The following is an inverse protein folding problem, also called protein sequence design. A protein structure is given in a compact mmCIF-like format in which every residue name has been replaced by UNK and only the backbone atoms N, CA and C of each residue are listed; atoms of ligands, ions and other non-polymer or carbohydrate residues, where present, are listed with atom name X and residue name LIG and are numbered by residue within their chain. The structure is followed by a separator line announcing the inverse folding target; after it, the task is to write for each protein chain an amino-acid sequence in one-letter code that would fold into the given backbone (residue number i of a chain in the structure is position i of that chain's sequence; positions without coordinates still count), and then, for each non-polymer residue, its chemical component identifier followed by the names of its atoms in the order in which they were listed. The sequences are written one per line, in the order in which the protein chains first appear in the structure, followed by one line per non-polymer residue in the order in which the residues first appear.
data_IF_674950425380
#
_entry.id   IF_674950425380
#
_cell.length_a   1.000
_cell.length_b   1.000
_cell.length_c   1.000
_cell.angle_alpha   90.00
_cell.angle_beta   90.00
_cell.angle_gamma   90.00
#
_symmetry.space_group_name_H-M   'P 1'
#
loop_
_entity.id
_entity.type
_entity.pdbx_description
1 polymer ?
#
# COMPACT_ATOMS: atom_id res chain seq x y z
N UNK A 1 -40.87 10.85 -47.45
CA UNK A 1 -40.19 11.89 -46.53
C UNK A 1 -40.22 11.53 -45.50
N UNK A 2 -39.00 11.19 -44.55
CA UNK A 2 -39.41 10.94 -43.25
C UNK A 2 -38.72 11.93 -42.30
N UNK A 3 -39.53 12.43 -41.46
CA UNK A 3 -38.96 13.37 -40.78
C UNK A 3 -38.54 12.80 -39.06
N UNK A 4 -36.68 13.22 -39.46
CA UNK A 4 -36.10 12.62 -37.99
C UNK A 4 -36.39 13.47 -36.92
N UNK A 5 -36.50 12.99 -35.75
CA UNK A 5 -37.16 13.92 -34.58
C UNK A 5 -35.69 13.94 -33.97
N UNK A 6 -35.21 14.72 -33.82
CA UNK A 6 -34.03 15.08 -33.24
C UNK A 6 -34.54 15.67 -31.68
N UNK A 7 -34.63 14.19 -30.72
CA UNK A 7 -34.61 14.77 -29.22
C UNK A 7 -33.41 15.56 -28.52
N UNK A 8 -33.59 16.42 -28.41
CA UNK A 8 -32.13 17.50 -27.72
C UNK A 8 -32.62 17.19 -26.45
N UNK A 9 -31.66 15.84 -25.90
CA UNK A 9 -30.96 15.85 -24.90
C UNK A 9 -30.49 16.90 -24.23
N UNK A 10 -30.40 17.53 -22.83
CA UNK A 10 -29.67 18.67 -22.85
C UNK A 10 -28.78 17.65 -21.40
N UNK A 11 -27.55 17.94 -21.96
CA UNK A 11 -26.46 17.29 -21.12
C UNK A 11 -26.77 17.35 -19.56
N UNK A 12 -26.67 16.82 -18.37
CA UNK A 12 -27.06 16.69 -17.15
C UNK A 12 -26.54 17.67 -16.67
N UNK A 13 -27.31 19.15 -16.15
CA UNK A 13 -26.84 19.90 -15.17
C UNK A 13 -25.60 19.61 -14.76
N UNK A 14 -24.54 19.78 -14.42
CA UNK A 14 -23.73 19.95 -13.42
C UNK A 14 -24.43 20.71 -12.25
N UNK A 15 -24.75 20.23 -11.30
CA UNK A 15 -24.38 20.48 -10.03
C UNK A 15 -23.48 21.36 -9.86
N UNK A 16 -23.10 22.64 -10.03
CA UNK A 16 -22.06 23.43 -9.70
C UNK A 16 -21.92 22.86 -7.77
N UNK A 17 -20.55 22.17 -7.75
CA UNK A 17 -20.31 21.90 -6.48
C UNK A 17 -20.39 23.00 -5.50
N UNK A 18 -21.33 22.43 -5.22
CA UNK A 18 -22.04 23.44 -3.62
C UNK A 18 -20.93 23.77 -2.85
N UNK A 19 -21.13 25.05 -2.92
CA UNK A 19 -20.19 25.96 -1.51
C UNK A 19 -19.97 25.11 -0.71
N UNK A 20 -19.19 24.06 0.29
CA UNK A 20 -18.86 23.43 1.32
C UNK A 20 -19.66 24.53 2.18
N UNK A 21 -20.58 23.92 2.93
CA UNK A 21 -21.37 24.27 4.33
C UNK A 21 -20.35 24.39 4.91
N UNK A 22 -19.58 25.40 5.10
CA UNK A 22 -18.87 25.67 6.03
C UNK A 22 -19.31 24.95 7.62
N UNK A 23 -18.78 24.03 8.05
CA UNK A 23 -19.61 23.42 9.22
C UNK A 23 -19.55 24.13 10.07
N UNK A 24 -20.47 24.48 11.31
CA UNK A 24 -20.33 25.22 12.19
C UNK A 24 -18.62 24.61 13.29
N UNK A 25 -18.03 25.83 13.53
CA UNK A 25 -16.80 25.69 14.26
C UNK A 25 -17.22 25.29 15.65
N UNK A 26 -16.61 24.27 16.19
CA UNK A 26 -16.38 23.92 17.95
C UNK A 26 -16.33 24.90 19.11
N UNK A 27 -17.74 24.78 19.42
CA UNK A 27 -18.04 26.09 20.24
C UNK A 27 -17.01 25.78 21.81
N UNK A 28 -17.18 26.81 23.08
CA UNK A 28 -15.89 27.09 23.87
C UNK A 28 -16.67 25.45 24.56
N UNK A 29 -17.93 25.35 24.87
CA UNK A 29 -18.28 24.01 25.48
C UNK A 29 -17.73 23.09 24.84
N UNK A 30 -18.26 22.94 24.01
CA UNK A 30 -18.05 21.34 22.94
C UNK A 30 -16.31 20.61 23.45
N UNK A 31 -15.33 22.14 22.93
CA UNK A 31 -14.36 21.84 22.96
C UNK A 31 -13.60 21.45 24.80
N UNK A 32 -14.57 22.15 25.50
CA UNK A 32 -14.05 22.06 27.25
C UNK A 32 -14.32 20.41 27.41
N UNK A 33 -15.56 19.86 26.91
CA UNK A 33 -16.51 18.44 27.77
C UNK A 33 -15.46 17.52 26.75
N UNK A 34 -15.22 17.67 25.62
CA UNK A 34 -13.77 16.88 24.42
C UNK A 34 -12.63 16.65 25.19
N UNK A 35 -12.16 17.84 26.02
CA UNK A 35 -11.03 17.83 26.69
C UNK A 35 -10.70 16.89 27.89
N UNK A 36 -11.55 16.82 28.44
CA UNK A 36 -11.49 16.74 29.72
C UNK A 36 -10.64 15.25 30.22
N UNK A 37 -11.27 14.23 29.06
CA UNK A 37 -10.70 12.83 29.00
C UNK A 37 -8.56 12.66 28.96
N UNK A 38 -8.97 13.38 27.79
CA UNK A 38 -7.39 14.02 27.56
C UNK A 38 -6.28 14.80 28.58
N UNK A 39 -7.21 15.79 29.35
CA UNK A 39 -6.65 16.56 30.08
C UNK A 39 -6.63 15.77 31.53
N UNK A 40 -7.59 14.85 31.93
CA UNK A 40 -6.96 13.93 33.16
C UNK A 40 -6.01 12.53 32.71
N UNK A 41 -5.66 12.52 31.31
CA UNK A 41 -4.63 11.40 31.14
C UNK A 41 -3.52 12.20 30.47
N UNK A 42 -3.08 13.58 31.54
CA UNK A 42 -2.44 14.60 30.78
C UNK A 42 -1.50 15.25 29.81
N UNK A 43 -2.38 14.98 28.86
CA UNK A 43 -2.50 15.36 27.16
C UNK A 43 -2.89 16.51 27.73
N UNK A 44 -2.32 17.72 27.34
CA UNK A 44 -2.76 19.18 26.97
C UNK A 44 -2.99 19.36 25.43
N UNK A 45 -3.68 20.27 25.18
CA UNK A 45 -4.51 20.71 24.10
C UNK A 45 -3.33 21.94 23.36
N UNK A 46 -2.97 21.67 22.31
CA UNK A 46 -2.36 22.76 21.59
C UNK A 46 -3.06 23.94 20.59
N UNK A 47 -3.67 24.85 21.70
CA UNK A 47 -4.26 25.69 20.71
C UNK A 47 -4.17 26.49 19.98
N UNK A 48 -2.81 26.31 19.40
CA UNK A 48 -2.20 27.12 18.15
C UNK A 48 -2.38 26.17 17.26
N UNK A 49 -2.04 24.67 17.38
CA UNK A 49 -2.33 23.91 16.49
C UNK A 49 -3.40 23.71 15.88
N UNK A 50 -4.55 23.33 17.17
CA UNK A 50 -5.95 23.62 16.75
C UNK A 50 -6.70 24.01 15.96
N UNK A 51 -7.99 23.38 15.33
CA UNK A 51 -7.94 24.49 13.88
C UNK A 51 -9.85 24.64 14.57
N UNK A 52 -10.20 25.21 14.80
CA UNK A 52 -11.81 25.01 15.74
C UNK A 52 -12.81 24.82 14.20
N UNK A 53 -12.49 26.22 13.33
CA UNK A 53 -13.31 25.92 11.90
C UNK A 53 -13.43 24.64 11.29
N UNK A 54 -12.23 23.57 11.46
CA UNK A 54 -12.21 22.51 10.43
C UNK A 54 -12.45 21.30 11.76
N UNK A 55 -12.93 21.79 13.11
CA UNK A 55 -13.55 20.74 13.69
C UNK A 55 -12.29 19.59 14.62
N UNK A 56 -10.77 19.76 14.23
CA UNK A 56 -9.78 19.54 14.91
C UNK A 56 -9.53 20.38 16.25
N UNK A 57 -8.93 18.92 17.39
CA UNK A 57 -8.22 19.34 18.34
C UNK A 57 -6.60 18.70 18.60
N UNK A 58 -5.83 19.41 18.22
CA UNK A 58 -4.52 19.17 18.55
C UNK A 58 -3.60 19.07 19.83
N UNK A 59 -3.02 18.21 20.19
CA UNK A 59 -2.71 18.19 21.49
C UNK A 59 -1.09 18.39 21.30
N UNK A 60 -0.62 19.07 22.45
CA UNK A 60 1.11 19.39 22.45
C UNK A 60 1.64 17.79 22.49
N UNK A 61 3.18 17.81 21.91
CA UNK A 61 3.98 16.84 21.62
C UNK A 61 4.68 16.42 22.45
N UNK A 62 4.98 14.76 22.63
CA UNK A 62 5.45 13.74 24.21
C UNK A 62 6.60 13.73 23.00
N UNK A 63 8.14 13.50 23.50
CA UNK A 63 9.20 13.43 23.06
C UNK A 63 9.44 11.52 23.85
N UNK A 64 9.90 10.60 23.09
CA UNK A 64 10.44 9.43 23.60
C UNK A 64 12.00 9.27 23.41
N UNK A 65 12.93 9.04 24.25
CA UNK A 65 14.08 8.88 24.28
C UNK A 65 14.08 7.47 23.51
N UNK A 66 15.63 7.61 22.92
CA UNK A 66 15.80 5.72 22.17
C UNK A 66 15.87 4.75 23.62
N UNK A 67 15.72 3.85 22.99
CA UNK A 67 15.55 2.63 24.03
C UNK A 67 16.55 1.30 23.11
N UNK A 68 16.98 0.47 23.86
CA UNK A 68 18.01 -1.01 23.03
C UNK A 68 17.59 -1.62 21.64
N UNK A 69 16.39 -1.65 22.28
CA UNK A 69 15.51 -2.51 21.28
C UNK A 69 15.44 -1.76 19.88
N UNK A 70 15.19 -0.32 20.11
CA UNK A 70 14.42 0.69 19.21
C UNK A 70 15.65 2.55 19.31
N UNK A 71 17.12 1.85 18.86
CA UNK A 71 17.79 3.46 19.06
C UNK A 71 17.10 4.58 18.26
N UNK A 72 15.89 4.70 18.42
CA UNK A 72 15.06 5.89 17.50
C UNK A 72 14.56 7.06 18.96
N UNK A 73 15.05 8.37 18.86
CA UNK A 73 14.33 9.42 19.43
C UNK A 73 12.64 8.95 18.41
N UNK A 74 11.53 9.68 19.43
CA UNK A 74 10.02 9.30 19.00
C UNK A 74 9.57 10.63 19.39
N UNK A 75 8.54 11.63 17.99
CA UNK A 75 8.17 12.64 18.49
C UNK A 75 6.51 11.65 18.51
N UNK A 76 5.44 11.87 19.57
CA UNK A 76 4.00 11.43 19.54
C UNK A 76 3.03 12.44 19.63
N UNK A 77 2.21 13.08 18.29
CA UNK A 77 1.29 13.69 18.65
C UNK A 77 -0.27 12.80 18.85
N UNK A 78 -1.02 13.81 18.97
CA UNK A 78 -2.60 13.41 18.97
C UNK A 78 -3.61 14.39 18.31
N UNK A 79 -4.09 14.15 17.46
CA UNK A 79 -5.06 15.12 17.27
C UNK A 79 -6.60 14.46 16.96
N UNK A 80 -7.87 15.07 17.74
CA UNK A 80 -8.91 14.73 17.57
C UNK A 80 -9.87 15.15 16.46
N UNK A 81 -10.21 14.42 15.25
CA UNK A 81 -11.28 15.02 14.57
C UNK A 81 -12.88 14.93 15.22
N UNK A 82 -13.71 16.08 14.74
CA UNK A 82 -14.68 16.00 15.50
C UNK A 82 -15.76 15.93 14.18
N UNK A 83 -16.64 15.16 13.69
CA UNK A 83 -17.41 15.55 12.80
C UNK A 83 -18.68 16.14 13.04
N UNK A 84 -19.28 16.97 12.08
CA UNK A 84 -20.21 17.78 12.49
C UNK A 84 -21.42 16.66 12.90
N UNK A 85 -21.21 15.50 12.19
CA UNK A 85 -22.18 14.04 12.75
C UNK A 85 -21.74 13.04 12.23
N UNK A 86 -21.71 12.09 13.05
CA UNK A 86 -21.05 10.76 12.74
C UNK A 86 -19.94 10.50 13.80
N UNK A 87 -18.74 9.72 14.04
CA UNK A 87 -18.09 8.95 15.17
C UNK A 87 -16.92 10.11 14.90
N UNK A 88 -16.34 9.83 16.23
CA UNK A 88 -14.94 11.05 16.35
C UNK A 88 -13.90 10.01 15.77
N UNK A 89 -12.51 10.78 15.45
CA UNK A 89 -11.49 10.07 14.87
C UNK A 89 -11.07 10.55 15.49
N UNK A 90 -9.72 9.77 16.79
CA UNK A 90 -8.79 9.73 17.03
C UNK A 90 -7.69 9.24 16.43
N UNK A 91 -6.79 10.50 16.25
CA UNK A 91 -5.38 9.69 15.13
C UNK A 91 -4.33 10.35 16.31
N UNK A 92 -3.52 9.25 16.72
CA UNK A 92 -1.76 9.31 17.23
C UNK A 92 -0.18 9.29 15.93
N UNK A 93 0.14 10.59 15.67
CA UNK A 93 1.24 10.15 14.89
C UNK A 93 2.38 9.94 15.42
N UNK A 94 3.15 9.32 15.16
CA UNK A 94 4.35 8.90 15.60
C UNK A 94 5.72 9.23 14.53
N UNK A 95 6.71 9.92 15.06
CA UNK A 95 7.56 10.74 13.68
C UNK A 95 9.31 10.05 14.45
N UNK A 96 9.95 9.91 13.72
CA UNK A 96 11.32 10.07 13.96
C UNK A 96 12.55 11.14 13.50
N UNK A 97 13.43 11.20 13.93
CA UNK A 97 14.36 12.38 13.41
C UNK A 97 14.33 12.05 12.06
N UNK A 98 14.33 11.16 11.31
CA UNK A 98 14.90 10.81 9.55
C UNK A 98 13.46 11.64 8.91
N UNK A 99 12.14 11.87 8.97
CA UNK A 99 10.97 11.99 9.23
C UNK A 99 9.75 10.80 8.52
N UNK A 100 10.36 9.73 9.13
CA UNK A 100 9.35 8.30 8.45
C UNK A 100 7.97 9.11 9.69
N UNK A 101 7.15 8.74 9.59
CA UNK A 101 5.34 9.06 9.93
C UNK A 101 4.82 7.41 9.64
N UNK A 102 4.66 7.27 11.31
CA UNK A 102 3.60 6.33 11.21
C UNK A 102 2.30 7.10 11.96
N UNK A 103 1.05 6.61 11.90
CA UNK A 103 -0.08 7.02 11.90
C UNK A 103 -0.63 5.86 12.87
N UNK A 104 -1.59 5.65 13.80
CA UNK A 104 -2.71 4.90 14.65
C UNK A 104 -4.13 5.94 14.78
N UNK A 105 -5.20 5.08 14.26
CA UNK A 105 -6.53 5.76 14.26
C UNK A 105 -7.46 4.53 15.46
N UNK A 106 -8.06 5.76 15.48
CA UNK A 106 -9.41 5.21 16.26
C UNK A 106 -10.56 5.95 15.79
N UNK A 107 -11.41 5.00 15.87
CA UNK A 107 -13.09 5.94 15.63
C UNK A 107 -13.86 5.57 16.34
N UNK A 108 -14.75 5.97 16.81
CA UNK A 108 -15.89 5.88 17.90
C UNK A 108 -16.46 7.36 18.85
N UNK A 109 -17.63 6.30 19.45
CA UNK A 109 -18.43 8.28 19.82
C UNK A 109 -17.85 8.69 21.07
N UNK A 110 -16.83 8.16 22.03
CA UNK A 110 -16.94 8.24 23.11
C UNK A 110 -15.41 8.99 22.68
N UNK A 111 -14.89 9.86 23.40
CA UNK A 111 -13.59 10.66 23.43
C UNK A 111 -12.75 9.69 24.37
N UNK A 112 -13.25 9.32 25.53
CA UNK A 112 -12.45 8.79 26.98
C UNK A 112 -11.93 7.02 26.33
N UNK A 113 -13.22 6.67 25.86
CA UNK A 113 -12.95 5.01 25.24
C UNK A 113 -11.74 5.24 24.04
N UNK A 114 -11.86 6.00 23.22
CA UNK A 114 -10.79 6.12 21.80
C UNK A 114 -9.58 6.73 22.73
N UNK A 115 -9.23 7.36 23.59
CA UNK A 115 -8.27 7.57 24.02
C UNK A 115 -7.27 6.32 24.98
N UNK A 116 -8.20 5.57 25.80
CA UNK A 116 -8.03 4.45 26.23
C UNK A 116 -7.18 3.35 24.96
N UNK A 117 -7.95 3.45 23.94
CA UNK A 117 -7.46 1.98 22.98
C UNK A 117 -6.38 2.40 22.11
N UNK A 118 -6.35 4.08 21.91
CA UNK A 118 -4.86 4.37 21.60
C UNK A 118 -3.86 4.33 22.79
N UNK A 119 -3.59 4.61 23.80
CA UNK A 119 -2.94 4.23 24.45
C UNK A 119 -2.62 2.71 25.15
N UNK A 120 -3.42 2.08 24.84
CA UNK A 120 -3.44 0.40 25.26
C UNK A 120 -2.29 0.07 24.08
N UNK A 121 -1.88 1.29 22.94
CA UNK A 121 -1.24 0.08 21.66
C UNK A 121 0.18 1.27 22.30
N UNK A 122 1.29 0.17 22.05
CA UNK A 122 2.55 1.33 22.88
C UNK A 122 3.34 2.03 21.90
N UNK A 123 3.69 3.20 22.16
CA UNK A 123 4.01 4.11 20.75
C UNK A 123 5.27 3.64 20.32
N UNK A 124 5.65 2.27 20.48
CA UNK A 124 6.97 2.37 19.76
C UNK A 124 6.10 0.67 19.28
N UNK A 125 5.28 0.11 19.47
CA UNK A 125 4.95 -0.63 18.87
C UNK A 125 4.51 0.03 17.16
N UNK A 126 4.58 1.07 16.94
CA UNK A 126 4.41 1.51 15.68
C UNK A 126 5.97 1.92 14.81
N UNK A 127 6.88 1.36 15.32
CA UNK A 127 7.86 1.37 14.86
C UNK A 127 9.29 0.18 15.24
N UNK A 128 9.13 -0.32 13.73
CA UNK A 128 10.19 -1.70 14.07
C UNK A 128 11.67 -1.32 13.23
N UNK A 129 12.48 -2.52 14.18
CA UNK A 129 13.59 -2.25 13.12
C UNK A 129 14.11 -3.74 12.49
N UNK A 130 14.61 -3.60 11.10
CA UNK A 130 15.00 -5.02 10.62
C UNK A 130 16.26 -4.22 9.61
N UNK A 131 17.25 -5.31 10.32
CA UNK A 131 18.81 -5.53 9.62
C UNK A 131 19.35 -3.70 9.44
N UNK A 132 18.90 -3.28 10.92
CA UNK A 132 19.56 -1.68 11.00
C UNK A 132 18.33 -0.39 10.73
N UNK A 133 17.75 -1.18 9.41
CA UNK A 133 16.64 0.09 8.90
C UNK A 133 15.23 -0.29 9.52
N UNK A 134 14.92 1.49 10.30
CA UNK A 134 13.78 1.13 10.77
C UNK A 134 12.67 1.37 9.92
N UNK A 135 11.31 1.49 10.42
CA UNK A 135 10.27 1.18 9.54
C UNK A 135 8.79 1.56 10.62
N UNK A 136 8.09 2.40 9.95
CA UNK A 136 7.29 3.54 10.27
C UNK A 136 5.89 2.48 9.92
N UNK A 137 5.11 2.00 11.31
CA UNK A 137 3.90 1.04 10.54
C UNK A 137 2.49 1.61 11.10
N UNK A 138 1.78 2.18 9.96
CA UNK A 138 0.51 2.75 10.73
C UNK A 138 -0.25 1.20 10.89
N UNK A 139 -1.45 2.08 12.06
CA UNK A 139 -2.07 0.86 12.04
C UNK A 139 -3.34 1.79 12.05
N UNK A 140 -4.89 0.91 12.26
CA UNK A 140 -6.48 1.20 12.78
C UNK A 140 -6.22 0.31 13.86
N UNK A 141 -7.53 0.94 14.65
CA UNK A 141 -8.05 -0.07 15.95
C UNK A 141 -9.73 0.22 15.34
N UNK A 142 -9.82 -1.12 14.87
CA UNK A 142 -11.47 -1.68 14.74
C UNK A 142 -12.13 -2.34 15.81
N UNK A 143 -13.26 -1.60 15.49
CA UNK A 143 -14.42 -2.41 17.38
C UNK A 143 -14.57 -3.98 16.46
N UNK A 144 -14.57 -4.74 17.28
CA UNK A 144 -14.87 -6.83 16.60
C UNK A 144 -16.43 -6.07 16.81
N UNK A 145 -17.04 -6.99 15.55
CA UNK A 145 -18.41 -7.22 15.67
C UNK A 145 -19.21 -8.08 16.71
N UNK A 146 -18.03 -9.18 17.12
CA UNK A 146 -18.37 -10.02 18.44
C UNK A 146 -18.69 -9.16 20.01
N UNK A 147 -19.94 -8.12 19.75
CA UNK A 147 -20.39 -7.97 21.24
C UNK A 147 -21.07 -8.58 21.98
N UNK A 148 -20.44 -8.61 23.27
CA UNK A 148 -21.93 -9.27 23.98
C UNK A 148 -22.08 -8.21 24.81
N UNK A 149 -23.59 -8.66 24.96
CA UNK A 149 -24.49 -7.55 25.76
C UNK A 149 -23.99 -7.25 27.04
N UNK A 150 -23.40 -6.06 27.49
CA UNK A 150 -22.55 -5.01 28.77
C UNK A 150 -21.59 -5.36 28.46
N UNK A 151 -20.26 -5.70 27.33
CA UNK A 151 -18.99 -5.79 27.74
C UNK A 151 -18.50 -5.13 26.06
N UNK A 152 -17.53 -3.92 26.32
CA UNK A 152 -17.61 -3.62 25.13
C UNK A 152 -16.78 -3.82 23.94
N UNK A 153 -16.71 -4.21 22.65
CA UNK A 153 -15.92 -5.01 21.53
C UNK A 153 -14.90 -5.26 21.86
N UNK A 154 -14.08 -6.65 21.52
CA UNK A 154 -12.68 -6.30 21.85
C UNK A 154 -12.48 -5.46 20.50
N UNK A 155 -11.51 -4.08 20.81
CA UNK A 155 -10.97 -3.80 19.90
C UNK A 155 -9.53 -4.11 19.15
N UNK A 156 -9.86 -4.80 17.71
CA UNK A 156 -8.82 -5.29 16.81
C UNK A 156 -7.35 -4.55 16.11
N UNK A 157 -6.37 -4.40 16.31
CA UNK A 157 -5.35 -4.00 15.77
C UNK A 157 -5.16 -4.36 14.38
N UNK A 158 -5.37 -3.27 13.00
CA UNK A 158 -5.27 -3.97 11.76
C UNK A 158 -3.72 -2.95 11.31
N UNK A 159 -3.25 -3.67 10.67
CA UNK A 159 -1.79 -2.56 9.82
C UNK A 159 -2.63 -2.38 8.47
N UNK A 160 -2.27 -1.13 7.98
CA UNK A 160 -2.89 -0.20 7.10
C UNK A 160 -1.52 0.21 6.19
N UNK A 161 -0.43 0.92 6.52
CA UNK A 161 0.64 0.98 5.43
C UNK A 161 1.89 0.19 6.33
N UNK A 162 2.79 0.54 5.98
CA UNK A 162 4.30 0.59 6.62
C UNK A 162 5.26 1.56 5.79
N UNK A 163 6.33 2.29 6.02
CA UNK A 163 7.22 2.97 5.21
C UNK A 163 8.26 2.91 6.03
N UNK A 164 9.58 2.53 5.05
CA UNK A 164 10.99 2.27 5.00
C UNK A 164 12.05 3.12 3.80
N UNK A 165 13.14 3.40 4.56
CA UNK A 165 13.69 3.94 3.73
C UNK A 165 15.17 3.09 3.30
N UNK A 166 15.90 2.35 2.23
CA UNK A 166 16.96 1.76 2.41
C UNK A 166 17.44 2.24 1.06
N UNK A 167 18.90 2.76 1.51
CA UNK A 167 19.91 3.12 0.21
C UNK A 167 19.54 4.16 -0.73
N UNK A 168 18.71 5.23 -0.16
CA UNK A 168 18.10 5.72 -0.66
C UNK A 168 16.76 5.63 -1.26
N UNK A 169 16.21 4.79 -1.51
CA UNK A 169 15.09 3.97 -2.07
C UNK A 169 13.96 4.08 -0.79
N UNK A 170 12.89 4.76 -0.96
CA UNK A 170 11.40 5.20 -0.67
C UNK A 170 11.06 3.65 -0.61
N UNK A 171 10.39 2.81 0.23
CA UNK A 171 9.38 1.57 0.67
C UNK A 171 7.78 1.99 0.90
N UNK A 172 7.07 1.84 0.10
CA UNK A 172 6.13 1.75 0.82
C UNK A 172 4.85 1.09 0.54
N UNK A 173 4.47 0.78 1.39
CA UNK A 173 3.44 -0.52 1.96
C UNK A 173 2.28 -0.59 2.02
N UNK A 174 1.08 -0.92 1.53
CA UNK A 174 -0.47 -0.33 1.80
C UNK A 174 -0.81 -1.70 2.06
N UNK A 175 -1.39 -1.59 2.74
CA UNK A 175 -1.87 -2.88 3.32
C UNK A 175 -3.59 -2.85 3.13
N UNK A 176 -4.59 -2.37 2.24
CA UNK A 176 -5.81 -2.60 1.97
C UNK A 176 -6.79 -3.18 3.10
N UNK A 177 -8.09 -2.47 3.76
CA UNK A 177 -9.04 -3.17 4.40
C UNK A 177 -10.10 -4.15 3.45
N UNK A 178 -10.50 -3.39 2.49
CA UNK A 178 -11.09 -3.86 1.52
C UNK A 178 -9.99 -4.81 1.23
N UNK A 179 -11.15 -5.93 0.30
CA UNK A 179 -10.76 -6.84 -0.08
C UNK A 179 -9.85 -6.98 -1.01
N UNK A 180 -8.86 -7.36 -1.18
CA UNK A 180 -7.75 -7.59 -1.57
C UNK A 180 -6.25 -8.16 -1.02
N UNK A 181 -6.40 -9.06 -1.24
CA UNK A 181 -5.01 -10.16 -0.76
C UNK A 181 -3.92 -9.84 -0.89
N UNK A 182 -3.25 -8.54 -1.05
CA UNK A 182 -1.92 -8.52 -1.25
C UNK A 182 -1.84 -7.01 -0.69
N UNK A 183 -0.45 -6.95 0.27
CA UNK A 183 -0.18 -5.54 0.56
C UNK A 183 0.90 -4.97 -1.20
N UNK A 184 0.45 -3.92 -1.31
CA UNK A 184 0.65 -3.29 -2.40
C UNK A 184 2.20 -2.93 -2.16
N UNK A 185 3.02 -2.84 -2.50
CA UNK A 185 4.80 -2.87 -2.69
C UNK A 185 4.68 -1.74 -3.48
N UNK A 186 5.21 -0.38 -3.14
CA UNK A 186 6.04 0.71 -4.29
C UNK A 186 7.48 1.13 -3.57
N UNK A 187 8.11 1.11 -4.71
CA UNK A 187 9.70 1.36 -4.38
C UNK A 187 9.72 3.07 -5.18
N UNK A 188 10.26 4.09 -4.63
CA UNK A 188 10.84 5.08 -5.11
C UNK A 188 11.57 5.63 -5.12
N UNK A 189 12.77 6.00 -5.88
CA UNK A 189 14.08 6.96 -5.47
C UNK A 189 13.63 8.01 -5.25
N UNK A 190 14.83 8.50 -4.47
CA UNK A 190 14.87 9.86 -4.01
C UNK A 190 14.75 10.90 -5.37
N UNK A 191 14.56 12.30 -5.07
CA UNK A 191 14.28 13.45 -6.26
C UNK A 191 15.31 13.13 -7.47
N UNK A 192 15.40 13.59 -8.44
CA UNK A 192 16.73 13.72 -9.76
C UNK A 192 17.48 11.94 -9.83
N UNK A 193 16.77 11.07 -8.98
CA UNK A 193 17.40 9.97 -8.98
C UNK A 193 16.42 8.38 -9.77
N UNK A 194 16.92 8.04 -10.67
CA UNK A 194 16.03 6.91 -11.02
C UNK A 194 16.56 5.59 -10.94
N UNK A 195 15.84 4.81 -10.36
CA UNK A 195 16.00 3.26 -9.76
C UNK A 195 15.49 2.10 -11.42
N UNK A 196 17.25 1.58 -11.19
CA UNK A 196 17.52 0.50 -12.30
C UNK A 196 17.82 -0.61 -11.75
N UNK A 197 16.53 -1.44 -11.14
CA UNK A 197 16.03 -3.16 -10.46
C UNK A 197 15.50 -3.84 -11.89
N UNK A 198 15.79 -5.17 -11.30
CA UNK A 198 15.11 -6.00 -12.11
C UNK A 198 13.45 -6.31 -11.64
N UNK A 199 12.83 -6.63 -12.79
CA UNK A 199 11.13 -6.92 -11.94
C UNK A 199 11.80 -7.98 -11.22
N UNK A 200 12.07 -8.78 -10.71
CA UNK A 200 12.30 -10.17 -10.31
C UNK A 200 13.11 -9.51 -8.68
N UNK A 201 13.29 -8.54 -8.38
CA UNK A 201 13.65 -8.21 -7.20
C UNK A 201 13.45 -8.45 -5.77
N UNK A 202 12.27 -8.52 -5.75
CA UNK A 202 11.03 -9.24 -4.50
C UNK A 202 10.62 -10.50 -4.93
N UNK A 203 11.00 -10.74 -6.22
CA UNK A 203 9.67 -12.23 -5.95
C UNK A 203 11.09 -13.05 -6.44
N UNK A 204 12.32 -12.95 -6.63
CA UNK A 204 13.02 -14.00 -5.42
C UNK A 204 12.95 -14.05 -4.09
N UNK A 205 12.75 -14.00 -3.26
CA UNK A 205 12.20 -13.67 -1.93
C UNK A 205 11.50 -15.05 -1.55
N UNK A 206 10.40 -15.54 -2.28
CA UNK A 206 9.55 -16.70 -2.34
C UNK A 206 8.16 -16.35 -3.13
N UNK A 207 7.65 -17.52 -3.61
CA UNK A 207 5.77 -17.41 -4.08
C UNK A 207 4.83 -16.46 -3.45
N UNK A 208 5.39 -15.44 -2.58
CA UNK A 208 4.25 -14.67 -1.89
C UNK A 208 4.62 -13.24 -2.24
N UNK A 209 5.89 -13.16 -2.89
CA UNK A 209 5.96 -11.76 -3.91
C UNK A 209 6.04 -12.09 -5.30
N UNK A 210 5.38 -10.88 -5.64
CA UNK A 210 4.83 -10.48 -6.76
C UNK A 210 6.08 -10.32 -7.56
N UNK A 211 6.67 -10.41 -8.98
CA UNK A 211 7.26 -9.07 -9.68
C UNK A 211 6.96 -8.11 -9.40
N UNK A 212 8.12 -7.27 -9.36
CA UNK A 212 8.20 -5.80 -9.61
C UNK A 212 7.92 -5.17 -10.89
N UNK A 213 6.87 -4.04 -10.84
CA UNK A 213 6.59 -3.61 -13.18
C UNK A 213 7.10 -1.83 -12.65
N UNK A 214 7.80 -1.65 -13.51
CA UNK A 214 8.10 -0.40 -13.52
C UNK A 214 6.62 0.90 -14.24
N UNK A 215 5.97 1.51 -13.62
CA UNK A 215 5.02 2.34 -13.87
C UNK A 215 5.53 3.84 -13.75
N UNK A 216 5.64 4.78 -14.98
CA UNK A 216 6.06 5.50 -14.92
C UNK A 216 7.38 5.78 -14.46
N UNK A 217 7.51 6.55 -12.98
CA UNK A 217 8.56 6.58 -12.38
C UNK A 217 8.91 5.75 -10.73
N UNK A 218 7.96 4.65 -10.59
CA UNK A 218 8.10 4.02 -9.61
C UNK A 218 7.61 2.44 -10.05
N UNK A 219 8.19 1.95 -8.99
CA UNK A 219 8.21 0.03 -9.12
C UNK A 219 7.17 -0.34 -8.66
N UNK A 220 6.36 -0.22 -8.44
CA UNK A 220 4.86 -1.73 -8.01
C UNK A 220 5.24 -2.90 -8.38
N UNK A 221 4.70 -3.45 -6.89
CA UNK A 221 4.70 -5.31 -6.66
C UNK A 221 3.79 -5.48 -5.59
N UNK A 222 3.43 -6.41 -5.57
CA UNK A 222 1.98 -6.94 -4.63
C UNK A 222 3.12 -8.21 -3.46
N UNK A 223 2.56 -8.50 -2.45
CA UNK A 223 2.97 -8.94 -1.37
C UNK A 223 1.41 -10.05 -0.88
N UNK A 224 1.39 -11.45 -1.52
CA UNK A 224 0.39 -12.32 -0.73
C UNK A 224 0.20 -12.54 0.79
N UNK A 225 -0.34 -12.27 1.42
CA UNK A 225 -0.44 -11.87 3.21
C UNK A 225 -2.18 -13.27 3.64
N UNK A 226 -1.91 -13.48 4.62
CA UNK A 226 -3.17 -13.76 5.03
C UNK A 226 -4.52 -13.02 4.80
N UNK A 227 -5.69 -13.74 4.84
CA UNK A 227 -6.47 -13.25 4.35
C UNK A 227 -7.59 -12.54 5.55
N UNK A 228 -7.12 -13.03 6.72
CA UNK A 228 -8.09 -13.00 7.77
C UNK A 228 -7.32 -12.48 9.43
N UNK A 229 -7.78 -11.66 10.24
CA UNK A 229 -7.61 -11.66 11.47
C UNK A 229 -7.86 -12.54 12.47
N UNK A 230 -6.73 -12.74 13.05
CA UNK A 230 -5.47 -12.21 14.01
C UNK A 230 -4.31 -12.96 13.46
N UNK A 231 -4.30 -13.53 12.42
CA UNK A 231 -2.84 -13.76 11.60
C UNK A 231 -2.57 -12.91 10.69
N UNK A 232 -3.39 -11.77 9.78
CA UNK A 232 -2.76 -10.98 8.60
C UNK A 232 -1.83 -9.97 9.19
N UNK A 233 -2.62 -9.21 10.35
CA UNK A 233 -1.54 -8.05 11.00
C UNK A 233 0.17 -9.04 11.28
N UNK A 234 0.29 -10.01 11.83
CA UNK A 234 1.62 -10.31 12.16
C UNK A 234 1.91 -10.91 10.88
N UNK A 235 1.48 -11.59 10.05
CA UNK A 235 2.09 -12.21 8.72
C UNK A 235 2.60 -11.28 8.04
N UNK A 236 1.81 -10.12 7.90
CA UNK A 236 1.98 -8.42 7.10
C UNK A 236 3.47 -7.94 7.34
N UNK A 237 3.53 -8.13 8.75
CA UNK A 237 4.82 -7.65 9.72
C UNK A 237 5.76 -8.38 9.03
N UNK A 238 5.94 -9.53 9.45
CA UNK A 238 7.11 -10.34 9.20
C UNK A 238 7.54 -10.35 7.88
N UNK A 239 6.51 -10.45 6.87
CA UNK A 239 6.88 -10.03 5.02
C UNK A 239 7.77 -8.81 5.20
N UNK A 240 6.85 -8.05 5.75
CA UNK A 240 7.84 -6.46 5.59
C UNK A 240 8.98 -6.50 6.05
N UNK A 241 9.16 -7.18 7.14
CA UNK A 241 10.80 -7.43 7.97
C UNK A 241 11.91 -8.42 6.74
N UNK A 242 11.04 -9.25 6.12
CA UNK A 242 11.68 -10.32 4.93
C UNK A 242 12.34 -9.12 4.01
N UNK A 243 11.50 -8.32 3.66
CA UNK A 243 11.97 -7.51 2.39
C UNK A 243 12.44 -6.43 2.43
N UNK A 244 12.75 -6.05 3.80
CA UNK A 244 13.50 -4.59 3.98
C UNK A 244 14.87 -5.73 4.41
N UNK A 245 15.02 -6.68 5.07
CA UNK A 245 15.82 -7.11 5.23
C UNK A 245 16.78 -8.04 3.67
N UNK A 246 16.09 -8.55 3.04
CA UNK A 246 16.32 -8.58 1.89
C UNK A 246 16.85 -7.64 0.63
N UNK A 247 16.46 -6.18 0.87
CA UNK A 247 16.99 -5.32 -0.06
C UNK A 247 17.89 -4.89 0.49
N UNK A 248 18.62 -4.72 1.43
CA UNK A 248 19.52 -3.94 2.30
C UNK A 248 20.83 -4.84 2.19
N UNK A 249 20.53 -6.22 2.07
CA UNK A 249 21.82 -7.56 1.83
C UNK A 249 22.24 -7.50 0.16
N UNK A 250 20.80 -6.75 -0.53
CA UNK A 250 20.98 -7.01 -1.91
C UNK A 250 21.78 -5.83 -2.28
N UNK A 251 21.32 -4.40 -1.79
CA UNK A 251 21.57 -3.33 -2.54
C UNK A 251 22.94 -3.30 -1.83
N UNK A 252 23.20 -3.59 -0.67
CA UNK A 252 25.16 -3.31 -0.50
C UNK A 252 25.98 -3.97 -1.55
N UNK A 253 25.49 -4.69 -2.23
CA UNK A 253 26.31 -5.70 -3.15
C UNK A 253 26.29 -4.89 -4.50
N UNK A 254 27.08 -5.16 -5.42
CA UNK A 254 26.98 -4.41 -6.87
C UNK A 254 25.82 -5.02 -7.55
N UNK A 255 25.01 -4.56 -8.72
CA UNK A 255 23.88 -5.11 -9.64
C UNK A 255 24.40 -6.32 -10.04
N UNK A 256 25.80 -6.29 -10.38
CA UNK A 256 26.38 -7.91 -11.17
C UNK A 256 26.04 -8.90 -10.29
N UNK A 257 26.32 -8.86 -8.98
CA UNK A 257 26.55 -9.84 -8.37
C UNK A 257 25.18 -10.76 -7.66
N UNK A 258 23.42 -9.96 -8.22
CA UNK A 258 22.31 -10.43 -8.30
C UNK A 258 22.21 -11.55 -8.83
N UNK A 259 22.40 -11.36 -9.71
CA UNK A 259 21.99 -13.00 -11.21
C UNK A 259 22.88 -13.94 -10.44
N UNK A 260 24.02 -14.53 -10.42
CA UNK A 260 24.89 -15.42 -9.48
C UNK A 260 24.49 -15.91 -8.53
N UNK A 261 24.32 -14.80 -7.56
CA UNK A 261 23.41 -15.08 -5.98
C UNK A 261 22.23 -15.79 -5.95
N UNK A 262 21.39 -15.00 -6.66
CA UNK A 262 19.85 -15.61 -7.17
C UNK A 262 19.66 -16.58 -8.05
N UNK A 263 20.43 -17.34 -8.33
CA UNK A 263 20.26 -17.98 -10.41
C UNK A 263 18.94 -19.07 -10.62
N UNK A 264 19.34 -19.41 -9.17
CA UNK A 264 17.94 -21.06 -9.01
C UNK A 264 16.32 -20.30 -8.45
N UNK A 265 16.66 -19.07 -7.77
CA UNK A 265 15.48 -18.39 -7.45
C UNK A 265 14.91 -17.31 -8.97
N UNK A 266 15.54 -16.87 -9.22
CA UNK A 266 15.20 -15.94 -10.68
C UNK A 266 14.72 -16.91 -11.63
N UNK A 267 14.91 -18.37 -11.95
CA UNK A 267 14.45 -19.48 -13.03
C UNK A 267 13.42 -19.37 -12.30
N UNK A 268 13.23 -19.91 -10.57
CA UNK A 268 12.00 -20.24 -10.34
C UNK A 268 10.92 -19.18 -10.70
N UNK A 269 11.23 -17.62 -10.52
CA UNK A 269 10.14 -16.56 -11.15
C UNK A 269 9.91 -16.85 -12.83
N UNK A 270 10.98 -17.00 -13.28
CA UNK A 270 11.00 -16.95 -14.61
C UNK A 270 9.62 -18.37 -15.02
N UNK A 271 10.20 -19.13 -14.43
CA UNK A 271 9.09 -20.82 -14.38
C UNK A 271 7.58 -20.19 -14.23
N UNK A 272 7.51 -19.91 -13.19
CA UNK A 272 6.28 -19.62 -12.58
C UNK A 272 5.47 -18.63 -13.01
N UNK A 273 6.28 -17.38 -13.95
CA UNK A 273 5.51 -16.87 -14.95
C UNK A 273 4.98 -17.48 -16.14
N UNK A 274 5.43 -18.21 -16.51
CA UNK A 274 5.47 -19.17 -17.67
C UNK A 274 4.46 -20.13 -17.14
N UNK A 275 3.33 -20.29 -16.30
CA UNK A 275 2.98 -21.44 -15.59
C UNK A 275 1.36 -21.44 -16.68
N UNK A 276 0.72 -20.20 -16.63
CA UNK A 276 -0.56 -20.04 -17.23
C UNK A 276 -0.73 -20.09 -19.12
N UNK A 277 0.56 -19.68 -19.56
CA UNK A 277 0.87 -19.62 -20.98
C UNK A 277 1.08 -21.44 -21.31
N UNK A 278 1.72 -22.19 -20.27
CA UNK A 278 2.04 -23.59 -20.43
C UNK A 278 0.94 -24.85 -20.09
N UNK A 279 -0.18 -24.03 -19.30
CA UNK A 279 -1.45 -24.44 -19.25
C UNK A 279 -2.36 -24.08 -20.34
N UNK A 280 -2.45 -23.07 -21.12
CA UNK A 280 -2.89 -22.58 -22.69
C UNK A 280 -2.30 -23.48 -23.85
N UNK A 281 -0.93 -23.89 -23.41
CA UNK A 281 -0.46 -24.64 -24.95
C UNK A 281 -0.83 -26.39 -24.27
N UNK A 282 -0.74 -26.54 -23.11
CA UNK A 282 -1.15 -28.03 -22.47
C UNK A 282 -2.54 -28.44 -23.54
N UNK A 283 -3.73 -27.40 -23.21
CA UNK A 283 -5.46 -27.64 -23.53
C UNK A 283 -4.89 -27.44 -24.52
N UNK A 284 -4.41 -26.58 -25.54
CA UNK A 284 -4.54 -27.03 -27.29
C UNK A 284 -3.88 -28.09 -27.60
N UNK A 285 -2.82 -28.40 -27.45
CA UNK A 285 -1.99 -30.07 -27.77
C UNK A 285 -2.82 -30.54 -27.01
N UNK A 286 -3.84 -31.13 -26.14
CA UNK A 286 -4.52 -31.89 -25.51
C UNK A 286 -5.79 -32.34 -27.06
N UNK A 287 -6.42 -31.18 -27.43
CA UNK A 287 -7.58 -31.33 -28.41
C UNK A 287 -7.40 -32.17 -29.44
N UNK A 288 -6.31 -32.81 -30.21
CA UNK A 288 -6.52 -33.73 -30.50
C UNK A 288 -6.46 -35.11 -30.30
N UNK A 289 -6.23 -35.18 -28.85
CA UNK A 289 -6.28 -36.61 -28.06
C UNK A 289 -7.57 -37.05 -27.84
N UNK A 290 -8.75 -35.89 -28.41
CA UNK A 290 -10.52 -36.10 -28.18
C UNK A 290 -10.95 -37.41 -29.04
N UNK A 291 -10.13 -36.70 -30.44
CA UNK A 291 -10.57 -37.80 -31.38
C UNK A 291 -10.56 -38.89 -31.05
N UNK A 292 -9.28 -39.51 -30.52
CA UNK A 292 -8.82 -40.91 -30.22
C UNK A 292 -9.54 -41.22 -29.30
N UNK A 293 -10.65 -40.40 -28.29
CA UNK A 293 -11.12 -41.62 -27.11
C UNK A 293 -12.39 -41.18 -27.77
N UNK A 294 -13.04 -42.50 -27.18
CA UNK A 294 -14.31 -43.04 -28.04
C UNK A 294 -15.22 -43.00 -26.85
N UNK A 295 -15.88 -41.54 -26.63
CA UNK A 295 -16.76 -41.56 -25.67
C UNK A 295 -18.11 -41.80 -25.57
N UNK A 296 -18.66 -42.79 -24.86
CA UNK A 296 -20.11 -42.51 -24.79
C UNK A 296 -21.02 -41.79 -24.32
N UNK A 297 -22.05 -41.88 -25.05
CA UNK A 297 -22.77 -39.87 -25.31
C UNK A 297 -23.14 -39.53 -23.78
N UNK A 298 -23.46 -40.38 -22.84
CA UNK A 298 -23.45 -40.63 -21.18
C UNK A 298 -22.23 -40.18 -20.53
N UNK A 299 -20.65 -40.10 -21.18
CA UNK A 299 -19.81 -40.30 -19.96
C UNK A 299 -19.49 -38.64 -19.19
N UNK A 300 -19.54 -38.67 -17.83
CA UNK A 300 -18.94 -37.27 -17.11
C UNK A 300 -17.83 -37.30 -18.01
N UNK A 301 -16.92 -37.66 -18.70
CA UNK A 301 -15.93 -36.94 -19.34
C UNK A 301 -16.10 -36.16 -20.54
N UNK A 302 -17.17 -36.45 -21.02
CA UNK A 302 -17.85 -35.23 -22.19
C UNK A 302 -18.65 -34.30 -21.66
N UNK A 303 -19.33 -34.38 -20.41
CA UNK A 303 -19.81 -33.31 -19.47
C UNK A 303 -18.77 -32.53 -19.41
N UNK A 304 -17.58 -32.64 -19.04
CA UNK A 304 -16.46 -32.53 -18.53
C UNK A 304 -15.73 -31.54 -19.35
N UNK A 305 -15.72 -31.99 -20.64
CA UNK A 305 -14.73 -31.36 -21.78
C UNK A 305 -15.82 -30.53 -22.44
N UNK A 306 -17.18 -30.68 -22.09
CA UNK A 306 -17.97 -29.61 -22.69
C UNK A 306 -18.17 -28.36 -21.55
N UNK A 307 -18.17 -28.42 -20.36
CA UNK A 307 -18.06 -27.40 -19.62
C UNK A 307 -16.65 -26.86 -19.26
N UNK A 308 -15.32 -27.15 -19.89
CA UNK A 308 -14.23 -26.83 -19.03
C UNK A 308 -13.91 -25.35 -19.54
N UNK A 309 -14.62 -25.02 -20.86
CA UNK A 309 -14.20 -23.74 -20.83
C UNK A 309 -15.30 -22.60 -19.95
N UNK A 310 -16.46 -22.69 -19.70
CA UNK A 310 -16.89 -22.02 -18.75
C UNK A 310 -16.73 -22.09 -16.80
N UNK A 311 -15.99 -23.68 -17.00
CA UNK A 311 -15.39 -23.61 -15.70
C UNK A 311 -14.00 -23.11 -15.42
N UNK A 312 -13.55 -22.82 -16.92
CA UNK A 312 -11.89 -22.26 -16.47
C UNK A 312 -12.13 -21.11 -16.70
N UNK A 313 -12.93 -20.27 -17.63
CA UNK A 313 -13.31 -18.98 -17.30
C UNK A 313 -13.85 -17.85 -16.05
N UNK A 314 -14.46 -19.66 -15.05
CA UNK A 314 -15.34 -19.35 -13.95
C UNK A 314 -13.75 -19.28 -12.71
N UNK A 315 -12.95 -20.40 -13.14
CA UNK A 315 -11.84 -20.54 -12.25
C UNK A 315 -11.21 -19.09 -12.36
N UNK A 316 -10.85 -19.04 -13.73
CA UNK A 316 -10.34 -17.52 -14.19
C UNK A 316 -10.71 -15.95 -13.29
N UNK A 317 -11.79 -16.16 -13.07
CA UNK A 317 -12.47 -14.88 -12.52
C UNK A 317 -12.89 -15.35 -10.77
N UNK A 318 -12.19 -16.45 -10.16
CA UNK A 318 -12.01 -16.87 -8.98
C UNK A 318 -10.75 -16.58 -8.77
N UNK A 319 -9.70 -16.90 -9.74
CA UNK A 319 -8.34 -16.35 -9.59
C UNK A 319 -8.20 -14.54 -9.37
N UNK A 320 -8.24 -14.16 -7.88
CA UNK A 320 -7.66 -12.39 -7.95
C UNK A 320 -7.12 -11.83 -8.58
N UNK A 321 -6.11 -12.38 -9.41
CA UNK A 321 -5.03 -11.66 -10.30
C UNK A 321 -5.02 -12.17 -11.52
N UNK A 322 -5.52 -11.66 -12.82
CA UNK A 322 -5.63 -12.21 -13.93
C UNK A 322 -4.40 -12.89 -14.20
N UNK A 323 -4.25 -14.13 -14.44
CA UNK A 323 -3.09 -14.58 -14.99
C UNK A 323 -2.47 -13.48 -16.55
N UNK A 324 -1.09 -13.48 -16.43
CA UNK A 324 -0.51 -12.52 -17.77
C UNK A 324 -0.09 -13.76 -18.56
N UNK A 325 -0.45 -13.90 -19.75
CA UNK A 325 0.16 -14.42 -20.69
C UNK A 325 0.86 -13.75 -21.51
N UNK A 326 2.24 -13.76 -20.97
CA UNK A 326 3.80 -13.26 -21.10
C UNK A 326 4.40 -14.43 -21.14
N UNK A 327 5.22 -14.37 -22.39
CA UNK A 327 6.33 -14.89 -22.54
C UNK A 327 7.66 -14.68 -21.31
N UNK A 328 7.98 -15.30 -20.32
CA UNK A 328 8.79 -14.95 -19.69
C UNK A 328 9.91 -14.68 -19.79
N UNK A 329 10.76 -12.90 -18.96
CA UNK A 329 12.10 -12.67 -20.11
C UNK A 329 13.08 -13.96 -19.39
N UNK A 330 14.13 -14.57 -20.05
CA UNK A 330 15.05 -15.18 -19.43
C UNK A 330 16.11 -14.94 -18.51
N UNK A 331 16.57 -15.02 -17.43
CA UNK A 331 17.08 -14.15 -16.16
C UNK A 331 18.25 -13.79 -16.79
N UNK A 332 18.48 -13.25 -17.32
CA UNK A 332 20.26 -12.10 -17.35
C UNK A 332 20.63 -11.51 -16.59
N UNK A 333 22.46 -11.59 -16.44
CA UNK A 333 23.01 -10.19 -15.49
C UNK A 333 22.49 -9.25 -15.85
N UNK A 334 22.54 -8.61 -14.82
CA UNK A 334 22.59 -7.19 -14.92
C UNK A 334 23.65 -6.37 -15.42
N UNK A 335 23.03 -5.56 -16.70
CA UNK A 335 24.48 -4.23 -17.04
C UNK A 335 24.80 -3.15 -16.70
N UNK A 336 23.70 -3.02 -15.76
CA UNK A 336 23.69 -1.62 -14.84
C UNK A 336 25.30 -1.90 -13.73
N UNK A 337 26.03 -0.48 -13.73
CA UNK A 337 26.70 -0.80 -12.52
C UNK A 337 26.61 -0.39 -11.51
N UNK A 338 25.06 0.31 -11.20
CA UNK A 338 24.53 0.74 -9.89
C UNK A 338 23.13 0.52 -9.78
N UNK A 339 22.76 0.48 -8.78
CA UNK A 339 21.10 0.73 -8.50
C UNK A 339 20.52 2.03 -9.13
N UNK A 340 20.87 2.80 -8.28
CA UNK A 340 20.49 3.98 -8.42
C UNK A 340 21.40 4.80 -9.55
N UNK A 341 20.85 5.77 -10.84
CA UNK A 341 21.28 6.25 -11.78
C UNK A 341 20.93 7.94 -11.50
N UNK A 342 21.51 9.02 -11.82
CA UNK A 342 20.75 10.43 -11.90
C UNK A 342 20.08 10.32 -12.93
N UNK A 343 18.95 11.13 -12.67
CA UNK A 343 18.42 11.74 -13.68
C UNK A 343 19.47 12.69 -14.63
N UNK A 344 20.10 12.88 -16.01
CA UNK A 344 20.42 13.49 -16.58
C UNK A 344 19.08 14.59 -16.49
N UNK A 345 19.54 15.69 -16.46
CA UNK A 345 18.70 17.02 -17.06
C UNK A 345 19.07 17.05 -18.27
N UNK A 346 17.48 16.63 -18.94
CA UNK A 346 17.47 16.75 -20.65
C UNK A 346 17.44 18.37 -20.97
N UNK A 347 18.61 18.78 -20.78
CA UNK A 347 18.62 20.33 -20.89
C UNK A 347 17.53 20.73 -21.84
N UNK A 348 16.99 21.66 -20.89
CA UNK A 348 16.31 22.82 -21.30
C UNK A 348 16.55 23.84 -21.66
N UNK A 349 17.88 23.76 -22.47
CA UNK A 349 18.30 24.84 -22.97
C UNK A 349 17.29 25.73 -23.43
N UNK A 350 16.15 26.79 -23.17
CA UNK A 350 15.56 27.29 -23.74
C UNK A 350 15.98 27.79 -25.01
N UNK A 351 15.69 27.98 -26.22
CA UNK A 351 15.82 28.53 -27.36
C UNK A 351 14.83 29.49 -27.53
N UNK A 352 14.88 30.18 -26.45
CA UNK A 352 14.67 31.95 -25.66
C UNK A 352 15.60 32.84 -26.37
N UNK A 353 17.03 32.61 -26.19
CA UNK A 353 18.33 33.85 -26.13
C UNK A 353 18.30 34.43 -27.74
N UNK A 354 18.26 33.32 -28.73
CA UNK A 354 18.86 33.61 -30.11
C UNK A 354 17.63 34.42 -31.20
N UNK A 355 16.99 35.53 -30.41
CA UNK A 355 15.87 36.49 -30.97
C UNK A 355 16.00 38.05 -30.42
N UNK A 356 17.39 38.06 -29.45
CA UNK A 356 17.34 39.51 -28.95
C UNK A 356 18.56 40.16 -29.39
N UNK A 357 19.16 39.77 -30.41
CA UNK A 357 20.35 40.50 -31.32
C UNK A 357 20.05 40.68 -32.82
N UNK A 358 18.32 41.87 -33.05
CA UNK A 358 18.64 42.01 -34.39
C UNK A 358 17.26 43.09 -34.55
N UNK A 359 17.95 43.91 -34.02
CA UNK A 359 17.22 45.24 -33.56
C UNK A 359 18.03 46.41 -33.35
N UNK A 360 19.24 47.00 -33.70
CA UNK A 360 19.76 48.39 -33.03
C UNK A 360 20.64 48.45 -34.72
N UNK A 361 20.00 49.00 -35.62
CA UNK A 361 21.04 49.97 -37.15
C UNK A 361 19.95 50.66 -37.44
#
# INVERSE_FOLDING_TARGET
MTRIHIEYNPPPQYEEPGAQQQAKPLSHHEILSLMAPFTKAGRHADLAASQRAERRLAFKAIQHGPTDKLPLSLTETLQLEVPESGPLTLVRSVQDDSGLVSTLTAKGEDAALLLERVDAVPVRRQFGLHAGVPVARSYLIEESSDAQEGVPPPARLLITAAKARVHGINLDFKADRFVSHAVDLRLTADAGTKLLIPEDLTAVIGWRWRPLREFISLWRGSIRVQSKEPRRTPDIEHKIGRTITHLVRTLEQPPADFHPRYQKARWRVSFQRGIPLGIGLLLVALTPAIRYIDMADDSILRMLIFHAPPLMLAAMFMTRELPRIEIPPIPRPLKNKRWLAPIAEKGGQSRLDATADAGES
#
